data_IF_215434095913
#
_entry.id   IF_215434095913
#
_cell.length_a   1.000
_cell.length_b   1.000
_cell.length_c   1.000
_cell.angle_alpha   90.00
_cell.angle_beta   90.00
_cell.angle_gamma   90.00
#
_symmetry.space_group_name_H-M   'P 1'
#
loop_
_entity.id
_entity.type
_entity.pdbx_description
1 polymer ?
#
# COMPACT_ATOMS: atom_id res chain seq x y z
N UNK A 1 1.99 -20.50 20.58
CA UNK A 1 2.28 -19.54 19.47
C UNK A 1 1.04 -18.99 18.67
N UNK A 2 0.47 -17.46 18.67
CA UNK A 2 -0.23 -17.01 17.88
C UNK A 2 0.26 -16.27 17.27
N UNK A 3 -0.18 -16.17 15.61
CA UNK A 3 0.42 -15.92 14.44
C UNK A 3 -1.22 -16.33 13.30
N UNK A 4 -0.63 -15.08 12.53
CA UNK A 4 -1.51 -15.05 11.07
C UNK A 4 -0.68 -15.32 9.73
N UNK A 5 0.77 -15.06 10.56
CA UNK A 5 1.85 -15.46 9.45
C UNK A 5 1.92 -17.24 9.22
N UNK A 6 1.17 -17.59 7.86
CA UNK A 6 1.11 -19.31 7.52
C UNK A 6 2.39 -20.16 7.82
N UNK A 7 3.58 -19.45 6.84
CA UNK A 7 4.88 -19.75 6.70
C UNK A 7 5.13 -20.01 7.81
N UNK A 8 5.54 -19.28 8.88
CA UNK A 8 5.61 -19.22 10.49
C UNK A 8 5.27 -20.44 10.97
N UNK A 9 3.77 -20.48 11.06
CA UNK A 9 2.89 -21.80 11.57
C UNK A 9 3.16 -23.09 10.77
N UNK A 10 3.59 -23.11 9.53
CA UNK A 10 3.89 -24.21 9.10
C UNK A 10 5.58 -24.81 9.17
N UNK A 11 6.12 -23.91 9.62
CA UNK A 11 7.95 -23.97 9.40
C UNK A 11 8.12 -24.31 11.52
N UNK A 12 7.13 -24.17 12.17
CA UNK A 12 7.38 -23.67 13.70
C UNK A 12 6.31 -24.66 14.51
N UNK A 13 5.53 -24.96 14.29
CA UNK A 13 3.85 -25.29 14.70
C UNK A 13 3.75 -27.21 13.99
N UNK A 14 3.68 -28.17 15.41
CA UNK A 14 3.35 -29.66 14.94
C UNK A 14 2.02 -29.51 14.76
N UNK A 15 1.09 -28.61 15.54
CA UNK A 15 -0.35 -28.81 14.89
C UNK A 15 -0.71 -27.02 15.16
N UNK A 16 -2.08 -26.96 14.49
CA UNK A 16 -2.12 -25.54 14.72
C UNK A 16 -3.59 -25.92 14.24
N UNK A 17 -4.51 -24.83 15.75
CA UNK A 17 -6.12 -24.61 15.74
C UNK A 17 -6.08 -23.63 15.51
N UNK A 18 -7.68 -23.81 14.65
CA UNK A 18 -7.91 -22.49 13.78
C UNK A 18 -9.25 -22.01 14.59
N UNK A 19 -8.83 -20.49 14.90
CA UNK A 19 -10.00 -19.79 15.63
C UNK A 19 -10.68 -18.36 14.53
N UNK A 20 -11.67 -18.80 14.48
CA UNK A 20 -12.42 -18.17 13.65
C UNK A 20 -14.41 -17.61 14.02
N UNK A 21 -14.35 -16.18 14.12
CA UNK A 21 -15.55 -15.62 15.14
C UNK A 21 -15.62 -16.39 16.29
N UNK A 22 -14.68 -16.26 17.23
CA UNK A 22 -14.90 -16.65 18.28
C UNK A 22 -14.58 -18.42 18.78
N UNK A 23 -14.61 -18.68 17.40
CA UNK A 23 -14.89 -20.74 17.80
C UNK A 23 -13.28 -21.12 16.89
N UNK A 24 -13.14 -22.32 18.13
CA UNK A 24 -12.18 -23.16 17.20
C UNK A 24 -12.97 -24.27 15.82
N UNK A 25 -12.53 -24.05 14.67
CA UNK A 25 -13.03 -24.20 13.57
C UNK A 25 -12.28 -26.08 13.64
N UNK A 26 -11.14 -26.24 14.18
CA UNK A 26 -10.64 -27.16 13.71
C UNK A 26 -9.13 -27.40 14.49
N UNK A 27 -8.40 -28.39 14.25
CA UNK A 27 -7.16 -28.44 14.71
C UNK A 27 -6.66 -29.54 13.15
N UNK A 28 -5.19 -28.80 12.65
CA UNK A 28 -4.62 -28.96 11.29
C UNK A 28 -3.35 -29.72 11.55
N UNK A 29 -2.65 -30.11 10.85
CA UNK A 29 -0.78 -30.52 10.59
C UNK A 29 -0.47 -29.64 9.64
N UNK A 30 -0.36 -28.09 10.38
CA UNK A 30 0.54 -27.27 8.87
C UNK A 30 1.45 -27.63 7.89
N UNK A 31 2.09 -28.75 8.34
CA UNK A 31 2.87 -29.26 7.76
C UNK A 31 2.74 -30.16 6.76
N UNK A 32 1.52 -30.61 7.03
CA UNK A 32 0.27 -31.06 5.58
C UNK A 32 -0.10 -30.83 4.73
N UNK A 33 -0.60 -29.43 4.94
CA UNK A 33 -1.60 -28.29 4.35
C UNK A 33 -0.52 -27.47 3.69
N UNK A 34 -0.92 -26.70 2.55
CA UNK A 34 -0.38 -25.38 1.80
C UNK A 34 -0.84 -24.42 2.70
N UNK A 35 -0.01 -23.34 2.45
CA UNK A 35 -0.66 -21.85 2.74
C UNK A 35 -2.19 -21.34 2.38
N UNK A 36 -2.59 -21.83 1.36
CA UNK A 36 -3.44 -21.15 0.85
C UNK A 36 -4.98 -22.00 1.20
N UNK A 37 -4.61 -23.88 1.15
CA UNK A 37 -5.68 -24.16 2.18
C UNK A 37 -6.20 -23.96 3.42
N UNK A 38 -4.60 -23.72 4.00
CA UNK A 38 -4.78 -23.11 5.66
C UNK A 38 -5.42 -21.67 5.82
N UNK A 39 -5.29 -21.25 4.84
CA UNK A 39 -5.60 -19.66 4.80
C UNK A 39 -7.44 -19.91 4.16
N UNK A 40 -7.61 -20.68 3.69
CA UNK A 40 -9.27 -20.79 3.05
C UNK A 40 -9.72 -21.40 4.70
N UNK A 41 -9.62 -22.00 5.99
CA UNK A 41 -10.11 -22.43 6.69
C UNK A 41 -10.27 -21.55 7.51
N UNK A 42 -9.27 -20.39 7.74
CA UNK A 42 -8.67 -18.89 8.62
C UNK A 42 -10.21 -18.15 8.08
N UNK A 43 -10.31 -18.24 6.60
CA UNK A 43 -11.37 -17.21 6.16
C UNK A 43 -12.99 -17.54 6.18
N UNK A 44 -12.71 -19.03 6.16
CA UNK A 44 -14.15 -19.76 5.82
C UNK A 44 -14.70 -20.07 4.65
N UNK A 45 -13.89 -19.20 3.74
CA UNK A 45 -14.40 -19.55 2.16
C UNK A 45 -13.06 -19.89 1.33
N UNK A 46 -13.43 -19.98 -0.02
CA UNK A 46 -12.16 -20.09 -0.76
C UNK A 46 -11.40 -18.83 -0.98
N UNK A 47 -9.86 -18.76 -1.42
CA UNK A 47 -9.11 -17.72 -1.25
C UNK A 47 -9.22 -17.39 -2.95
N UNK A 48 -9.53 -16.42 -3.69
CA UNK A 48 -9.36 -15.67 -4.97
C UNK A 48 -8.07 -15.23 -5.14
N UNK A 49 -7.10 -16.01 -5.86
CA UNK A 49 -6.61 -15.68 -6.75
C UNK A 49 -6.47 -14.47 -7.77
N UNK A 50 -6.35 -13.51 -7.18
CA UNK A 50 -6.38 -12.11 -8.74
C UNK A 50 -5.32 -12.91 -9.80
N UNK A 51 -5.94 -12.86 -11.08
CA UNK A 51 -4.99 -13.39 -12.22
C UNK A 51 -4.71 -11.72 -12.54
N UNK A 52 -3.36 -11.66 -12.80
CA UNK A 52 -2.53 -10.64 -12.88
C UNK A 52 -3.22 -10.41 -14.50
N UNK A 53 -3.29 -8.90 -14.63
CA UNK A 53 -3.11 -8.44 -15.78
C UNK A 53 -2.58 -8.44 -16.98
N UNK A 54 -2.66 -8.97 -17.93
CA UNK A 54 -1.46 -8.86 -19.02
C UNK A 54 -1.19 -7.50 -19.12
N UNK A 55 -0.21 -6.92 -19.03
CA UNK A 55 0.35 -5.50 -19.15
C UNK A 55 0.56 -5.52 -21.12
N UNK A 56 -0.66 -4.49 -21.03
CA UNK A 56 -0.43 -4.47 -22.67
C UNK A 56 0.10 -3.44 -23.56
N UNK A 57 0.82 -2.58 -22.27
CA UNK A 57 1.82 -1.84 -23.37
C UNK A 57 2.45 -0.98 -22.78
N UNK A 58 3.94 -1.27 -22.66
CA UNK A 58 4.76 -0.34 -21.45
C UNK A 58 5.14 1.11 -22.12
N UNK A 59 4.05 1.23 -22.79
CA UNK A 59 4.45 2.48 -23.52
C UNK A 59 4.32 4.13 -23.22
N UNK A 60 3.86 4.15 -22.44
CA UNK A 60 3.41 5.18 -21.99
C UNK A 60 3.41 5.39 -20.04
N UNK A 61 4.77 6.39 -19.68
CA UNK A 61 5.00 6.88 -18.75
C UNK A 61 4.03 7.72 -18.25
N UNK A 62 3.42 6.99 -16.84
CA UNK A 62 2.44 7.41 -16.03
C UNK A 62 3.18 8.49 -15.19
N UNK A 63 3.90 7.90 -14.49
CA UNK A 63 4.21 8.42 -13.52
C UNK A 63 6.09 8.81 -13.34
N UNK A 64 6.96 9.38 -12.83
CA UNK A 64 8.58 9.48 -12.65
C UNK A 64 8.69 10.58 -11.13
N UNK A 65 9.44 9.86 -10.52
CA UNK A 65 9.94 10.52 -9.64
C UNK A 65 11.39 10.57 -9.55
N UNK A 66 12.37 11.48 -9.45
CA UNK A 66 13.72 11.51 -9.11
C UNK A 66 14.07 12.46 -8.58
N UNK A 67 15.33 12.21 -7.32
CA UNK A 67 15.59 12.97 -6.28
C UNK A 67 17.15 12.58 -6.02
N UNK A 68 17.69 13.39 -5.69
CA UNK A 68 19.82 12.77 -4.85
C UNK A 68 19.54 12.37 -3.53
N UNK A 69 18.66 13.47 -3.02
CA UNK A 69 18.44 13.28 -1.39
C UNK A 69 17.30 14.38 -0.91
N UNK A 70 16.43 13.88 -0.12
CA UNK A 70 15.44 14.49 0.48
C UNK A 70 15.50 14.20 1.87
N UNK A 71 15.52 15.04 2.63
CA UNK A 71 15.58 15.09 4.49
C UNK A 71 14.30 14.95 4.50
N UNK A 72 14.27 13.99 6.23
CA UNK A 72 12.69 13.76 6.84
C UNK A 72 12.51 15.13 7.58
N UNK A 73 11.43 15.74 7.82
CA UNK A 73 11.08 16.76 8.44
C UNK A 73 10.95 16.29 9.92
N UNK A 74 10.80 15.24 10.50
CA UNK A 74 11.41 14.85 12.21
C UNK A 74 12.22 14.44 12.38
N UNK A 75 12.97 14.29 13.26
CA UNK A 75 14.16 13.93 14.05
C UNK A 75 14.34 12.52 13.93
N UNK A 76 13.49 11.49 13.66
CA UNK A 76 13.73 10.23 13.48
C UNK A 76 13.06 9.88 12.04
N UNK A 77 12.97 10.61 11.32
CA UNK A 77 12.76 10.26 9.77
C UNK A 77 13.74 9.61 8.91
N UNK A 78 13.58 8.95 8.11
CA UNK A 78 14.83 8.58 7.02
C UNK A 78 15.22 9.28 5.99
N UNK A 79 16.39 9.87 5.52
CA UNK A 79 16.72 10.42 4.57
C UNK A 79 16.26 9.20 3.25
N UNK A 80 15.77 9.59 2.22
CA UNK A 80 15.54 9.33 0.99
C UNK A 80 16.98 9.91 0.10
N UNK A 81 17.55 8.88 -0.62
CA UNK A 81 18.56 9.00 -1.47
C UNK A 81 18.54 8.23 -2.70
N UNK A 82 19.22 8.99 -3.51
CA UNK A 82 19.15 8.17 -4.79
C UNK A 82 17.72 7.39 -5.57
N UNK A 83 16.95 8.09 -5.32
CA UNK A 83 15.41 7.90 -5.79
C UNK A 83 15.34 7.77 -7.23
N UNK A 84 14.86 7.51 -7.99
CA UNK A 84 14.94 6.85 -9.21
C UNK A 84 14.03 5.73 -9.81
N UNK A 85 12.49 6.54 -9.53
CA UNK A 85 11.51 5.77 -9.77
C UNK A 85 10.09 5.86 -11.38
N UNK A 86 10.28 5.00 -12.03
CA UNK A 86 9.12 5.12 -12.91
C UNK A 86 7.76 3.91 -13.28
N UNK A 87 6.54 4.42 -13.32
CA UNK A 87 5.37 3.62 -13.34
C UNK A 87 4.84 4.07 -14.03
N UNK A 88 4.56 2.80 -15.69
CA UNK A 88 4.12 2.92 -16.95
C UNK A 88 2.78 2.30 -16.63
N UNK A 89 1.65 2.46 -17.70
CA UNK A 89 0.19 2.33 -17.94
C UNK A 89 0.10 1.26 -17.63
N UNK A 90 -0.82 0.62 -16.89
CA UNK A 90 -1.44 -0.86 -16.55
C UNK A 90 -0.12 -1.60 -15.87
N UNK A 91 0.82 -0.63 -15.35
CA UNK A 91 1.77 -1.41 -13.99
C UNK A 91 1.24 -1.28 -12.96
N UNK A 92 1.77 -2.38 -12.16
CA UNK A 92 1.89 -2.40 -10.86
C UNK A 92 2.94 -2.36 -10.14
N UNK A 93 3.61 -1.31 -9.68
CA UNK A 93 5.04 -1.00 -9.05
C UNK A 93 5.14 -1.46 -7.56
N UNK A 94 5.46 -2.35 -6.97
CA UNK A 94 5.84 -2.73 -5.67
C UNK A 94 7.02 -2.41 -5.47
N UNK A 95 6.95 -1.23 -4.09
CA UNK A 95 7.90 -1.13 -2.78
C UNK A 95 8.12 -1.56 -1.93
N UNK A 96 9.19 -2.88 -1.81
CA UNK A 96 9.65 -3.37 -0.34
C UNK A 96 10.15 -3.14 0.10
N UNK A 97 10.13 -3.01 1.48
CA UNK A 97 11.65 -2.99 2.87
C UNK A 97 10.80 -3.30 3.86
N UNK A 98 11.47 -3.36 5.30
CA UNK A 98 11.67 -3.45 5.97
C UNK A 98 10.53 -2.02 7.04
N UNK A 99 9.54 -2.09 7.74
CA UNK A 99 8.85 -1.17 7.91
C UNK A 99 10.05 0.05 8.68
N UNK A 100 10.31 1.53 8.45
CA UNK A 100 10.89 2.22 8.82
C UNK A 100 11.98 2.49 8.02
N UNK A 101 12.30 1.93 7.04
CA UNK A 101 13.00 2.41 5.85
C UNK A 101 13.12 3.17 4.73
N UNK A 102 12.23 4.63 5.09
CA UNK A 102 12.13 5.58 4.38
C UNK A 102 10.24 5.02 3.42
N UNK A 103 9.56 4.46 3.63
CA UNK A 103 8.28 3.85 2.96
C UNK A 103 7.50 4.94 3.32
N UNK A 104 7.38 5.83 4.45
CA UNK A 104 6.24 7.09 4.68
C UNK A 104 6.36 8.44 4.04
N UNK A 105 8.08 8.44 4.50
CA UNK A 105 8.83 9.77 3.38
C UNK A 105 8.31 9.85 1.78
N UNK A 106 8.60 8.60 1.22
CA UNK A 106 8.10 8.51 0.06
C UNK A 106 6.73 8.44 -0.61
N UNK A 107 5.64 7.65 0.29
CA UNK A 107 4.42 8.03 0.24
C UNK A 107 4.07 9.63 0.43
N UNK A 108 4.94 10.47 1.31
CA UNK A 108 4.35 12.14 1.84
C UNK A 108 4.95 12.61 0.69
N UNK A 109 5.72 12.25 -0.50
CA UNK A 109 6.31 13.21 -1.25
C UNK A 109 5.01 12.35 -2.52
N UNK A 110 4.53 11.38 -2.78
CA UNK A 110 4.43 10.72 -3.66
C UNK A 110 3.00 11.80 -3.69
N UNK A 111 2.20 11.37 -2.00
CA UNK A 111 0.95 12.52 -2.35
C UNK A 111 1.01 14.10 -2.29
N UNK A 112 1.86 14.55 -2.18
CA UNK A 112 2.29 15.80 -2.14
C UNK A 112 1.97 16.55 -0.83
N UNK A 113 1.80 15.51 0.49
CA UNK A 113 2.02 16.26 1.61
C UNK A 113 3.24 16.80 2.39
N UNK A 114 4.05 16.07 1.58
CA UNK A 114 5.70 16.88 1.86
C UNK A 114 6.26 17.10 0.35
N UNK A 115 6.21 18.63 0.37
CA UNK A 115 6.70 19.25 -0.92
C UNK A 115 8.39 19.33 -0.69
N UNK A 116 9.61 19.17 -1.44
CA UNK A 116 10.80 19.46 -1.72
C UNK A 116 10.69 20.05 -2.96
N UNK A 117 11.31 20.93 -3.04
CA UNK A 117 11.87 21.32 -4.23
C UNK A 117 13.31 20.57 -5.31
N UNK A 118 13.71 19.86 -4.21
CA UNK A 118 15.07 19.11 -4.86
C UNK A 118 14.45 17.87 -5.61
N UNK A 119 12.98 17.33 -5.28
CA UNK A 119 12.14 16.45 -6.34
C UNK A 119 12.12 16.93 -7.58
N UNK A 120 12.15 15.93 -8.58
CA UNK A 120 11.21 15.91 -9.87
C UNK A 120 10.42 15.02 -9.90
N UNK A 121 9.30 15.56 -9.70
CA UNK A 121 8.25 14.71 -9.75
C UNK A 121 7.33 15.16 -10.92
N UNK A 122 7.05 14.23 -11.58
CA UNK A 122 6.16 13.89 -12.80
C UNK A 122 4.24 13.20 -13.34
N UNK A 123 3.48 13.69 -13.25
CA UNK A 123 2.53 12.59 -13.74
C UNK A 123 1.75 12.93 -15.15
N UNK A 124 1.69 11.91 -15.87
CA UNK A 124 1.69 12.32 -17.31
C UNK A 124 2.51 13.60 -18.34
N UNK A 125 3.60 13.39 -17.60
CA UNK A 125 4.68 14.71 -18.42
C UNK A 125 4.45 15.87 -17.08
N UNK A 126 3.36 16.44 -16.76
CA UNK A 126 2.74 17.68 -16.13
C UNK A 126 3.99 17.40 -14.80
N UNK A 127 4.55 18.57 -14.75
CA UNK A 127 5.47 18.34 -13.38
C UNK A 127 4.57 18.83 -12.04
N UNK A 128 4.35 17.86 -11.55
CA UNK A 128 3.44 18.29 -10.07
C UNK A 128 3.85 17.93 -8.78
N UNK A 129 5.40 18.30 -8.49
CA UNK A 129 5.98 18.04 -7.73
C UNK A 129 5.69 19.72 -6.09
N UNK A 130 5.49 21.00 -6.78
CA UNK A 130 4.89 22.01 -6.15
C UNK A 130 3.10 21.83 -5.90
N UNK A 131 2.62 20.41 -6.72
CA UNK A 131 1.02 20.51 -5.75
C UNK A 131 0.72 20.03 -4.58
N UNK A 132 -0.35 20.25 -3.92
CA UNK A 132 -0.40 19.95 -2.47
C UNK A 132 -0.94 18.73 -2.92
N UNK A 133 -2.32 17.86 -1.68
CA UNK A 133 -2.49 16.38 -2.08
C UNK A 133 -4.01 16.50 -2.90
N UNK A 134 -4.78 17.60 -2.26
CA UNK A 134 -5.49 18.24 -3.26
C UNK A 134 -5.86 18.02 -4.95
N UNK A 135 -4.95 19.15 -5.08
CA UNK A 135 -4.60 19.34 -6.69
C UNK A 135 -4.13 17.83 -7.14
N UNK A 136 -3.34 17.20 -6.65
CA UNK A 136 -3.02 15.82 -6.98
C UNK A 136 -4.50 15.07 -7.61
N UNK A 137 -5.00 14.98 -6.41
CA UNK A 137 -6.64 14.50 -6.82
C UNK A 137 -7.47 14.95 -7.74
N UNK A 138 -7.51 16.50 -8.14
CA UNK A 138 -8.11 16.52 -9.27
C UNK A 138 -7.02 16.26 -10.58
N UNK A 139 -6.35 15.97 -10.41
CA UNK A 139 -5.41 15.34 -11.80
C UNK A 139 -5.91 14.11 -11.78
N UNK A 140 -6.28 13.63 -11.06
CA UNK A 140 -6.46 12.05 -10.86
C UNK A 140 -5.89 11.29 -10.50
N UNK A 141 -5.11 11.62 -9.25
CA UNK A 141 -3.82 10.61 -8.66
C UNK A 141 -5.05 10.12 -6.82
N UNK A 142 -5.08 9.08 -6.80
CA UNK A 142 -5.49 8.21 -6.03
C UNK A 142 -4.93 7.73 -5.33
N UNK A 143 -4.99 7.59 -3.38
CA UNK A 143 -4.13 7.40 -2.73
C UNK A 143 -4.93 7.03 -1.42
N UNK A 144 -4.32 5.63 -1.03
CA UNK A 144 -4.69 4.85 0.20
C UNK A 144 -3.82 4.98 1.09
N UNK A 145 -3.36 5.48 2.08
CA UNK A 145 -2.62 5.59 3.29
C UNK A 145 -2.44 4.31 3.83
N UNK A 146 -1.46 3.94 4.68
CA UNK A 146 -1.27 3.01 5.21
C UNK A 146 -2.52 2.48 7.02
N UNK A 147 -1.74 4.45 7.38
CA UNK A 147 -2.96 4.65 8.88
C UNK A 147 -4.47 4.88 7.95
N UNK A 148 -5.02 3.76 9.01
CA UNK A 148 -6.58 3.66 8.59
C UNK A 148 -7.46 4.89 9.31
N UNK A 149 -7.16 5.34 10.30
CA UNK A 149 -8.00 6.27 11.34
C UNK A 149 -6.88 7.20 11.14
N UNK A 150 -8.08 8.64 11.08
CA UNK A 150 -7.06 10.10 10.76
C UNK A 150 -6.23 10.31 9.64
N UNK A 151 -5.83 9.73 8.78
CA UNK A 151 -5.34 9.62 7.53
C UNK A 151 -6.50 9.42 6.33
N UNK A 152 -6.27 7.93 6.47
CA UNK A 152 -7.38 6.95 5.49
C UNK A 152 -8.74 7.00 5.29
N UNK A 153 -9.31 7.48 6.35
CA UNK A 153 -10.70 7.77 6.95
C UNK A 153 -11.00 8.87 8.38
N UNK A 154 -11.92 9.16 8.51
CA UNK A 154 -12.29 9.89 9.92
C UNK A 154 -13.44 8.96 10.50
N UNK A 155 -12.98 8.59 11.37
CA UNK A 155 -13.86 7.76 12.16
C UNK A 155 -15.30 7.76 12.54
N UNK A 156 -15.33 8.85 13.09
CA UNK A 156 -16.92 9.49 12.94
C UNK A 156 -17.80 9.77 11.41
N UNK A 157 -17.49 9.36 10.71
CA UNK A 157 -18.03 9.60 9.25
C UNK A 157 -18.39 8.46 8.99
N UNK A 158 -19.56 8.19 8.17
CA UNK A 158 -19.96 6.86 7.66
C UNK A 158 -19.16 6.94 6.21
N UNK A 159 -19.44 5.37 5.26
CA UNK A 159 -18.49 5.26 3.92
C UNK A 159 -18.68 6.35 3.41
N UNK A 160 -19.94 6.50 3.04
CA UNK A 160 -20.46 7.62 1.96
C UNK A 160 -19.45 9.19 2.11
N UNK A 161 -19.73 8.94 3.73
CA UNK A 161 -19.66 10.77 3.44
C UNK A 161 -18.12 10.75 3.41
N UNK A 162 -16.73 9.60 3.98
CA UNK A 162 -15.90 9.36 3.55
C UNK A 162 -15.33 9.46 2.62
N UNK A 163 -16.37 8.66 1.51
CA UNK A 163 -16.24 8.46 -0.14
C UNK A 163 -16.02 9.87 -0.61
N UNK A 164 -17.02 10.77 -0.32
CA UNK A 164 -17.09 11.99 -0.89
C UNK A 164 -16.01 13.00 -0.35
N UNK A 165 -15.28 13.15 0.97
CA UNK A 165 -14.44 13.35 0.94
C UNK A 165 -12.67 13.34 -0.05
N UNK A 166 -13.20 12.07 -0.22
CA UNK A 166 -11.90 11.75 -1.20
C UNK A 166 -12.21 11.78 -2.70
N UNK A 167 -13.18 12.45 -3.37
CA UNK A 167 -13.56 12.54 -4.15
C UNK A 167 -13.70 14.18 -4.79
N UNK A 168 -12.89 15.01 -5.54
CA UNK A 168 -12.71 16.39 -5.69
C UNK A 168 -13.48 16.50 -6.55
N UNK A 169 -14.07 16.08 -7.25
CA UNK A 169 -14.93 16.21 -8.57
C UNK A 169 -16.25 16.25 -8.40
N UNK A 170 -17.03 16.00 -7.08
CA UNK A 170 -18.37 16.02 -6.45
C UNK A 170 -18.74 16.97 -5.88
N UNK A 171 -17.98 18.12 -5.93
CA UNK A 171 -18.14 19.78 -5.29
C UNK A 171 -18.66 20.86 -5.87
#
# INVERSE_FOLDING_TARGET
YISHKLKEIAGLCDTASVLRKGEIVGEYDPKKMTAKELGEIMVGQSLFEPKRPVATNKNDRVLSLKTNEVKPDTQFGVTLKNIDLEVYQSEILGIGGVAGNGQEELMQILTGEKIDQSVSLKYMDNDIQMLNPRERREMGLAFAPEERLGHAAVANLNLLENSLITDPKKR
#
